data_IF_946229972150
#
_entry.id   IF_946229972150
#
_cell.length_a   1.000
_cell.length_b   1.000
_cell.length_c   1.000
_cell.angle_alpha   90.00
_cell.angle_beta   90.00
_cell.angle_gamma   90.00
#
_symmetry.space_group_name_H-M   'P 1'
#
loop_
_entity.id
_entity.type
_entity.pdbx_description
1 polymer ?
#
# COMPACT_ATOMS: atom_id res chain seq x y z
N UNK A 1 19.64 -2.66 -14.61
CA UNK A 1 20.11 -3.63 -14.83
C UNK A 1 18.66 -4.32 -15.74
N UNK A 2 17.54 -4.13 -15.34
CA UNK A 2 16.37 -4.85 -15.54
C UNK A 2 16.29 -6.52 -14.92
N UNK A 3 16.83 -6.81 -13.82
CA UNK A 3 17.19 -8.04 -13.67
C UNK A 3 16.15 -7.63 -12.33
N UNK A 4 15.44 -8.94 -12.41
CA UNK A 4 14.91 -9.31 -11.54
C UNK A 4 15.27 -9.93 -10.06
N UNK A 5 14.94 -8.93 -9.26
CA UNK A 5 15.39 -9.02 -7.83
C UNK A 5 14.65 -10.28 -7.18
N UNK A 6 13.10 -10.39 -7.14
CA UNK A 6 12.55 -10.96 -6.59
C UNK A 6 10.59 -10.99 -7.26
N UNK A 7 10.24 -12.08 -6.85
CA UNK A 7 8.63 -12.42 -7.53
C UNK A 7 7.72 -13.36 -6.38
N UNK A 8 7.24 -13.07 -6.11
CA UNK A 8 6.49 -13.13 -4.89
C UNK A 8 5.04 -12.53 -4.83
N UNK A 9 4.00 -13.34 -3.98
CA UNK A 9 3.09 -13.15 -3.57
C UNK A 9 2.69 -12.25 -2.25
N UNK A 10 2.09 -10.95 -2.32
CA UNK A 10 1.97 -10.34 -1.40
C UNK A 10 1.80 -10.81 0.77
N UNK A 11 0.99 -11.94 0.23
CA UNK A 11 0.26 -12.81 1.13
C UNK A 11 -1.03 -12.47 1.26
N UNK A 12 -1.52 -10.86 0.84
CA UNK A 12 -3.09 -10.69 1.12
C UNK A 12 -3.86 -10.79 -0.26
N UNK A 13 -4.55 -11.40 -0.21
CA UNK A 13 -5.66 -12.15 -1.34
C UNK A 13 -6.15 -10.57 -1.95
N UNK A 14 -6.40 -9.94 -3.26
CA UNK A 14 -7.18 -8.47 -3.57
C UNK A 14 -6.72 -8.38 -4.56
N UNK A 15 -7.21 -7.26 -5.30
CA UNK A 15 -6.90 -6.57 -6.30
C UNK A 15 -5.55 -5.95 -5.95
N UNK A 16 -5.00 -4.93 -6.85
CA UNK A 16 -4.34 -3.56 -6.71
C UNK A 16 -4.24 -3.24 -8.10
N UNK A 17 -4.41 -2.01 -8.26
CA UNK A 17 -4.75 -1.09 -8.99
C UNK A 17 -4.23 0.41 -8.77
N UNK A 18 -3.49 0.70 -7.28
CA UNK A 18 -2.91 1.77 -7.37
C UNK A 18 -1.54 1.65 -7.48
N UNK A 19 -0.91 2.59 -7.98
CA UNK A 19 0.77 2.15 -7.99
C UNK A 19 1.62 1.87 -7.00
N UNK A 20 2.59 1.82 -6.60
CA UNK A 20 3.70 1.18 -5.42
C UNK A 20 3.78 2.75 -5.20
N UNK A 21 3.91 3.16 -3.90
CA UNK A 21 4.81 4.50 -2.96
C UNK A 21 5.59 3.83 -2.70
N UNK A 22 7.21 4.42 -2.46
CA UNK A 22 8.32 4.52 -1.74
C UNK A 22 8.19 5.80 -0.37
N UNK A 23 7.57 5.43 0.94
CA UNK A 23 7.78 6.51 1.67
C UNK A 23 8.43 5.60 2.94
N UNK A 24 9.06 6.73 3.97
CA UNK A 24 10.07 6.60 5.09
C UNK A 24 10.60 5.18 4.64
N UNK A 25 11.01 5.20 4.22
CA UNK A 25 12.10 3.65 4.32
C UNK A 25 11.24 2.39 3.62
N UNK A 26 10.17 2.80 3.60
CA UNK A 26 9.25 1.44 2.98
C UNK A 26 8.40 1.50 1.58
N UNK A 27 8.19 0.37 1.00
CA UNK A 27 7.16 0.35 -0.87
C UNK A 27 5.95 0.18 0.20
N UNK A 28 4.96 0.84 0.09
CA UNK A 28 3.47 0.26 0.47
C UNK A 28 2.41 0.13 -0.67
N UNK A 29 2.35 -0.63 -0.94
CA UNK A 29 0.84 -1.12 -1.80
C UNK A 29 -0.46 -1.48 -1.14
N UNK A 30 -1.29 -0.61 -2.04
CA UNK A 30 -2.51 -0.83 -1.40
C UNK A 30 -3.43 -1.75 -2.44
N UNK A 31 -4.08 -2.09 -1.61
CA UNK A 31 -5.12 -3.41 -2.08
C UNK A 31 -6.98 -2.16 -2.20
N UNK A 32 -7.42 -2.91 -3.21
CA UNK A 32 -8.58 -2.37 -4.06
C UNK A 32 -10.11 -2.65 -3.12
N UNK A 33 -9.84 -3.13 -2.12
CA UNK A 33 -11.13 -3.82 -1.15
C UNK A 33 -10.16 -3.83 -0.01
N UNK A 34 -11.29 -2.70 0.53
CA UNK A 34 -10.95 -2.64 2.06
C UNK A 34 -9.68 -1.86 2.51
N UNK A 35 -9.19 -0.82 1.57
CA UNK A 35 -7.56 -0.15 1.27
C UNK A 35 -6.32 -0.91 2.38
N UNK A 36 -6.64 -2.43 2.60
CA UNK A 36 -5.22 -2.71 3.58
C UNK A 36 -4.12 -2.53 2.69
N UNK A 37 -2.90 -2.21 3.30
CA UNK A 37 -1.78 -1.52 2.80
C UNK A 37 -0.80 -2.91 3.13
N UNK A 38 0.07 -3.35 2.63
CA UNK A 38 1.03 -4.49 2.71
C UNK A 38 2.48 -3.10 2.46
N UNK A 39 3.06 -3.45 3.92
CA UNK A 39 4.49 -2.73 3.77
C UNK A 39 5.55 -3.43 3.46
N UNK A 40 6.21 -3.37 2.58
CA UNK A 40 7.69 -4.27 2.26
C UNK A 40 8.74 -2.91 2.30
N UNK A 41 9.79 -4.27 3.15
CA UNK A 41 11.34 -3.32 3.25
C UNK A 41 11.85 -3.63 1.56
N UNK A 42 12.60 -2.30 0.87
CA UNK A 42 12.90 -2.42 -0.46
C UNK A 42 14.32 -3.26 0.16
N UNK A 43 14.94 -4.01 -1.29
CA UNK A 43 16.38 -4.04 -1.73
C UNK A 43 15.78 -5.53 -1.99
N UNK A 44 16.77 -6.56 -2.46
CA UNK A 44 17.30 -7.60 -3.25
C UNK A 44 16.41 -8.81 -2.80
N UNK A 45 15.73 -8.83 -1.35
CA UNK A 45 15.06 -10.19 -0.87
C UNK A 45 13.59 -9.54 -0.72
N UNK A 46 12.92 -10.44 -0.84
CA UNK A 46 11.12 -9.92 -0.33
C UNK A 46 10.88 -10.16 0.89
N UNK A 47 10.55 -8.85 1.57
CA UNK A 47 10.28 -8.96 3.10
C UNK A 47 8.98 -8.02 3.26
N UNK A 48 8.38 -8.93 4.19
CA UNK A 48 7.11 -7.75 4.63
C UNK A 48 7.55 -7.43 5.92
N UNK A 49 7.00 -6.39 6.10
CA UNK A 49 7.43 -5.73 7.75
C UNK A 49 5.37 -6.19 8.27
N UNK A 50 4.65 -5.69 7.69
CA UNK A 50 3.56 -5.52 8.15
C UNK A 50 2.58 -5.58 7.23
N UNK A 51 1.20 -5.37 7.67
CA UNK A 51 -0.36 -4.99 6.55
C UNK A 51 -0.90 -4.11 7.41
N UNK A 52 -1.13 -2.74 7.27
CA UNK A 52 -1.69 -1.97 7.47
C UNK A 52 -3.35 -1.67 7.37
N UNK A 53 -4.13 -1.55 8.16
CA UNK A 53 -5.88 -1.54 8.02
C UNK A 53 -6.43 -0.14 8.35
N UNK A 54 -6.92 0.17 7.59
CA UNK A 54 -7.64 1.73 7.76
C UNK A 54 -9.21 1.48 8.47
N UNK A 55 -9.16 0.64 8.90
CA UNK A 55 -10.67 0.04 9.61
C UNK A 55 -11.86 0.28 8.16
N UNK A 56 -11.32 0.34 7.06
CA UNK A 56 -12.48 0.44 5.97
C UNK A 56 -13.80 -0.70 5.68
N UNK A 57 -14.69 -1.03 5.34
CA UNK A 57 -15.68 -2.11 5.35
C UNK A 57 -14.72 -2.48 3.31
N UNK A 58 -15.18 -3.35 3.43
CA UNK A 58 -14.38 -4.71 2.09
C UNK A 58 -14.93 -4.20 1.12
N UNK A 59 -16.45 -3.62 1.12
CA UNK A 59 -16.82 -3.01 -0.12
C UNK A 59 -16.29 -1.41 -0.22
N UNK A 60 -15.46 -1.13 0.40
CA UNK A 60 -15.03 0.56 0.21
C UNK A 60 -13.85 0.26 -0.93
N UNK A 61 -13.23 0.64 -1.67
CA UNK A 61 -13.44 0.76 -3.05
C UNK A 61 -11.56 1.86 -3.20
N UNK A 62 -10.30 1.50 -3.06
CA UNK A 62 -9.39 2.46 -2.97
C UNK A 62 -8.48 2.01 -4.56
N UNK A 63 -8.80 2.71 -5.66
CA UNK A 63 -8.22 2.45 -6.86
C UNK A 63 -7.19 4.19 -6.93
N UNK A 64 -7.11 4.84 -6.15
CA UNK A 64 -6.16 6.01 -6.27
C UNK A 64 -4.10 6.00 -5.89
N UNK A 65 -3.02 5.80 -5.94
CA UNK A 65 -1.94 6.10 -5.41
C UNK A 65 -2.25 6.86 -4.10
N UNK A 66 -1.39 6.33 -2.77
CA UNK A 66 -1.28 6.74 -1.97
C UNK A 66 -0.26 8.22 -1.79
N UNK A 67 -0.81 9.29 -1.13
CA UNK A 67 -0.12 10.39 -1.63
C UNK A 67 0.92 10.99 0.11
N UNK A 68 1.81 10.84 -0.21
CA UNK A 68 2.63 11.71 0.83
C UNK A 68 2.78 13.04 1.01
N UNK A 69 2.56 13.85 1.93
CA UNK A 69 1.89 15.25 1.77
C UNK A 69 2.45 15.59 3.05
N UNK A 70 3.17 16.75 3.59
CA UNK A 70 4.32 16.64 4.91
C UNK A 70 4.27 16.22 5.73
N UNK A 71 4.48 14.46 5.37
CA UNK A 71 4.47 13.93 6.97
C UNK A 71 3.78 13.05 7.22
N UNK A 72 2.58 13.06 6.14
CA UNK A 72 1.27 12.49 6.45
C UNK A 72 1.18 11.58 5.46
N UNK A 73 0.32 10.58 5.38
CA UNK A 73 0.12 9.67 4.40
C UNK A 73 -1.63 9.88 3.77
N UNK A 74 -1.85 10.36 2.66
CA UNK A 74 -3.46 10.54 2.40
C UNK A 74 -3.58 9.24 1.54
N UNK A 75 -4.52 8.49 1.78
CA UNK A 75 -5.87 7.55 0.91
C UNK A 75 -6.33 8.14 0.90
N UNK A 76 -7.28 7.82 -0.47
CA UNK A 76 -8.50 7.98 -0.68
C UNK A 76 -9.29 6.92 -1.53
N UNK A 77 -10.63 7.16 -1.06
CA UNK A 77 -11.29 5.71 -1.51
C UNK A 77 -12.36 5.99 -2.64
N UNK A 78 -13.60 5.66 -2.94
CA UNK A 78 -14.76 6.07 -3.88
C UNK A 78 -15.70 7.18 -3.19
N UNK A 79 -15.35 6.73 -1.32
CA UNK A 79 -16.29 7.80 -0.73
C UNK A 79 -15.62 8.21 0.00
N UNK A 80 -14.07 7.97 0.48
CA UNK A 80 -14.08 8.80 2.19
C UNK A 80 -12.55 9.40 1.31
N UNK A 81 -11.67 10.57 2.39
CA UNK A 81 -10.54 10.93 2.77
C UNK A 81 -10.19 10.71 3.93
N UNK A 82 -8.88 9.54 3.91
CA UNK A 82 -7.95 9.24 5.35
C UNK A 82 -6.61 10.34 4.93
N UNK A 83 -6.24 10.33 6.33
CA UNK A 83 -5.16 10.90 6.60
C UNK A 83 -4.47 9.80 7.83
N UNK A 84 -3.09 9.60 7.62
CA UNK A 84 -2.80 8.95 8.15
C UNK A 84 -0.96 9.66 8.90
N UNK A 85 -1.20 9.62 10.21
CA UNK A 85 0.16 10.43 11.29
C UNK A 85 0.17 9.47 12.39
N UNK A 86 1.17 9.72 12.66
CA UNK A 86 2.29 9.01 14.26
C UNK A 86 1.65 9.55 15.04
#
# INVERSE_FOLDING_TARGET
SGKIHWQQNLGLKGEYAAAPLVADGHILIQSVYGGKTVVLKPGKRFDVLGINDLGAEVDEIFRACLAPIQGRIYARSLSMLYCIER
#
